data_IF_559168898772
#
_entry.id   IF_559168898772
#
_cell.length_a   1.000
_cell.length_b   1.000
_cell.length_c   1.000
_cell.angle_alpha   90.00
_cell.angle_beta   90.00
_cell.angle_gamma   90.00
#
_symmetry.space_group_name_H-M   'P 1'
#
loop_
_entity.id
_entity.type
_entity.pdbx_description
1 polymer ?
#
# COMPACT_ATOMS: atom_id res chain seq x y z
N UNK A 1 -25.97 -21.13 -66.64
CA UNK A 1 -25.15 -20.43 -67.00
C UNK A 1 -25.23 -20.37 -65.04
N UNK A 2 -23.65 -20.89 -64.52
CA UNK A 2 -23.98 -21.53 -63.00
C UNK A 2 -23.97 -20.08 -61.73
N UNK A 3 -24.73 -20.10 -61.08
CA UNK A 3 -25.09 -19.67 -59.62
C UNK A 3 -24.10 -19.76 -58.50
N UNK A 4 -23.18 -19.15 -58.31
CA UNK A 4 -21.48 -19.57 -57.40
C UNK A 4 -22.75 -18.69 -55.93
N UNK A 5 -22.54 -19.33 -55.40
CA UNK A 5 -23.01 -19.44 -53.79
C UNK A 5 -21.36 -19.02 -52.97
N UNK A 6 -21.51 -17.41 -52.46
CA UNK A 6 -20.90 -16.71 -51.42
C UNK A 6 -20.90 -17.03 -50.30
N UNK A 7 -20.17 -17.89 -50.09
CA UNK A 7 -20.29 -18.10 -47.95
C UNK A 7 -19.17 -16.52 -47.39
N UNK A 8 -19.77 -15.95 -47.06
CA UNK A 8 -19.26 -14.70 -46.22
C UNK A 8 -18.61 -15.33 -44.68
N UNK A 9 -17.73 -15.53 -44.81
CA UNK A 9 -17.35 -15.91 -43.43
C UNK A 9 -16.63 -14.60 -42.58
N UNK A 10 -17.55 -14.38 -41.38
CA UNK A 10 -16.98 -13.04 -40.56
C UNK A 10 -15.93 -13.41 -39.72
N UNK A 11 -14.77 -13.26 -40.16
CA UNK A 11 -13.68 -13.10 -38.72
C UNK A 11 -14.02 -12.11 -37.61
N UNK A 12 -14.57 -12.78 -36.46
CA UNK A 12 -14.42 -11.87 -35.11
C UNK A 12 -13.03 -11.70 -34.85
N UNK A 13 -12.13 -11.69 -35.13
CA UNK A 13 -11.09 -10.91 -34.86
C UNK A 13 -11.34 -10.71 -33.15
N UNK A 14 -10.84 -11.56 -32.49
CA UNK A 14 -10.77 -11.56 -30.39
C UNK A 14 -9.26 -10.36 -30.54
N UNK A 15 -10.23 -8.82 -30.03
CA UNK A 15 -9.83 -8.14 -29.46
C UNK A 15 -8.99 -9.04 -28.13
N UNK A 16 -7.65 -8.40 -28.00
CA UNK A 16 -7.52 -9.01 -27.15
C UNK A 16 -7.44 -8.15 -25.82
N UNK A 17 -8.12 -7.52 -25.34
CA UNK A 17 -8.41 -6.42 -24.25
C UNK A 17 -7.01 -6.43 -23.47
N UNK A 18 -6.19 -5.33 -23.63
CA UNK A 18 -5.42 -5.41 -22.39
C UNK A 18 -5.81 -5.32 -21.27
N UNK A 19 -5.33 -5.80 -20.30
CA UNK A 19 -5.98 -5.16 -18.66
C UNK A 19 -6.05 -4.25 -18.14
N UNK A 20 -6.44 -3.52 -17.37
CA UNK A 20 -6.02 -2.47 -17.14
C UNK A 20 -4.85 -2.85 -15.69
N UNK A 21 -4.52 -1.14 -15.79
CA UNK A 21 -3.56 -1.52 -14.50
C UNK A 21 -4.13 -1.66 -13.06
N UNK A 22 -3.35 -2.54 -12.68
CA UNK A 22 -3.66 -2.96 -11.13
C UNK A 22 -5.12 -4.00 -11.35
N UNK A 23 -5.88 -4.35 -12.72
CA UNK A 23 -6.55 -5.55 -12.67
C UNK A 23 -6.09 -6.86 -13.05
N UNK A 24 -6.67 -8.18 -13.04
CA UNK A 24 -6.28 -9.53 -13.07
C UNK A 24 -5.61 -10.08 -14.56
N UNK A 25 -5.20 -10.35 -14.00
CA UNK A 25 -3.76 -10.67 -15.69
C UNK A 25 -3.45 -12.23 -15.73
N UNK A 26 -4.23 -13.18 -14.85
CA UNK A 26 -3.37 -14.65 -14.86
C UNK A 26 -3.92 -14.98 -13.63
N UNK A 27 -3.76 -16.89 -13.11
CA UNK A 27 -3.98 -17.27 -12.49
C UNK A 27 -5.41 -18.53 -12.34
N UNK A 28 -5.08 -19.63 -11.85
CA UNK A 28 -5.74 -20.90 -12.14
C UNK A 28 -7.26 -20.48 -12.08
N UNK A 29 -7.61 -20.96 -13.54
CA UNK A 29 -9.39 -20.54 -13.86
C UNK A 29 -9.78 -18.93 -14.32
N UNK A 30 -8.64 -18.46 -14.66
CA UNK A 30 -8.73 -16.77 -15.08
C UNK A 30 -9.02 -17.07 -16.58
N UNK A 31 -10.00 -16.86 -17.23
CA UNK A 31 -10.08 -16.28 -18.32
C UNK A 31 -10.36 -15.36 -19.59
N UNK A 32 -10.04 -14.33 -18.20
CA UNK A 32 -9.73 -12.83 -19.05
C UNK A 32 -8.70 -12.39 -19.60
N UNK A 33 -8.27 -10.69 -19.97
CA UNK A 33 -6.86 -10.42 -20.54
C UNK A 33 -5.82 -11.30 -19.40
N UNK A 34 -4.68 -11.50 -20.46
CA UNK A 34 -3.46 -12.06 -19.66
C UNK A 34 -2.61 -10.79 -19.79
N UNK A 35 -2.14 -10.09 -20.88
CA UNK A 35 -1.86 -9.02 -21.27
C UNK A 35 -2.19 -7.25 -20.40
N UNK A 36 -1.33 -7.04 -19.83
CA UNK A 36 -1.67 -5.41 -19.04
C UNK A 36 -1.37 -4.87 -20.08
N UNK A 37 -2.11 -3.32 -19.64
CA UNK A 37 -1.33 -2.09 -20.34
C UNK A 37 -0.41 -2.01 -20.61
N UNK A 38 -0.38 -0.72 -21.70
CA UNK A 38 1.27 -0.96 -21.93
C UNK A 38 1.80 0.20 -20.58
N UNK A 39 3.15 0.00 -20.15
CA UNK A 39 3.92 0.65 -18.54
C UNK A 39 3.36 -0.24 -17.59
N UNK A 40 2.85 -1.27 -17.79
CA UNK A 40 2.30 -2.28 -16.73
C UNK A 40 2.53 -3.63 -17.10
N UNK A 41 2.98 -4.73 -16.06
CA UNK A 41 3.79 -6.15 -16.30
C UNK A 41 2.44 -6.73 -15.15
N UNK A 42 1.81 -8.18 -15.81
CA UNK A 42 1.29 -9.16 -14.94
C UNK A 42 2.19 -9.90 -14.02
N UNK A 43 2.84 -9.36 -12.69
CA UNK A 43 3.22 -9.82 -11.36
C UNK A 43 2.39 -11.01 -10.88
N UNK A 44 3.03 -11.79 -11.09
CA UNK A 44 2.70 -13.17 -10.04
C UNK A 44 2.50 -13.11 -8.76
N UNK A 45 1.50 -13.69 -8.58
CA UNK A 45 1.19 -13.74 -6.80
C UNK A 45 0.96 -14.36 -6.24
N UNK A 46 0.05 -15.43 -6.65
CA UNK A 46 0.04 -16.95 -6.48
C UNK A 46 -0.92 -17.75 -7.67
N UNK A 47 -1.18 -18.94 -7.24
CA UNK A 47 -1.78 -19.90 -8.12
C UNK A 47 -2.71 -19.50 -8.88
N UNK A 48 -4.01 -18.81 -8.27
CA UNK A 48 -4.94 -18.47 -8.46
C UNK A 48 -5.34 -17.26 -9.32
N UNK A 49 -4.14 -16.48 -8.76
CA UNK A 49 -3.98 -14.73 -9.32
C UNK A 49 -2.96 -14.33 -9.52
N UNK A 50 -2.69 -13.53 -10.61
CA UNK A 50 -1.72 -12.48 -10.79
C UNK A 50 -2.08 -11.15 -11.35
N UNK A 51 -1.17 -10.15 -11.19
CA UNK A 51 -2.06 -8.65 -11.15
C UNK A 51 -0.98 -7.84 -12.23
N UNK A 52 -1.50 -6.92 -13.07
CA UNK A 52 -1.01 -5.77 -13.91
C UNK A 52 -0.55 -4.67 -12.62
N UNK A 53 1.02 -4.89 -12.75
CA UNK A 53 1.79 -3.81 -11.96
C UNK A 53 2.41 -2.79 -12.62
N UNK A 54 2.28 -1.28 -12.17
CA UNK A 54 3.18 -0.49 -13.09
C UNK A 54 4.91 -0.66 -13.00
N UNK A 55 5.03 -0.70 -13.92
CA UNK A 55 6.73 -0.64 -13.70
C UNK A 55 7.46 -1.43 -14.20
N UNK A 56 6.85 -2.83 -14.59
CA UNK A 56 7.71 -3.78 -15.38
C UNK A 56 8.33 -3.86 -16.54
N UNK A 57 9.42 -3.71 -16.50
CA UNK A 57 10.37 -4.51 -17.59
C UNK A 57 9.91 -5.58 -18.42
N UNK A 58 8.92 -5.73 -19.33
CA UNK A 58 9.47 -6.95 -19.94
C UNK A 58 10.82 -8.09 -19.85
N UNK A 59 10.83 -9.09 -19.20
CA UNK A 59 10.66 -10.25 -19.32
C UNK A 59 10.03 -11.46 -20.03
N UNK A 60 9.90 -11.76 -20.71
CA UNK A 60 8.70 -13.23 -20.96
C UNK A 60 9.89 -14.60 -21.08
N UNK A 61 9.77 -15.12 -19.15
CA UNK A 61 10.55 -16.37 -19.34
C UNK A 61 9.55 -17.49 -19.38
N UNK A 62 9.68 -18.03 -20.70
CA UNK A 62 9.29 -19.19 -21.02
C UNK A 62 9.59 -20.73 -20.22
N UNK A 63 8.71 -20.71 -19.94
CA UNK A 63 8.51 -22.49 -19.16
C UNK A 63 9.48 -23.53 -20.13
N UNK A 64 10.57 -24.56 -19.54
CA UNK A 64 10.63 -25.55 -19.89
C UNK A 64 11.01 -26.34 -19.10
N UNK A 65 10.01 -27.53 -18.62
CA UNK A 65 10.21 -28.50 -17.43
C UNK A 65 10.78 -29.93 -18.65
N UNK A 66 11.50 -30.58 -17.65
CA UNK A 66 12.06 -31.83 -17.92
C UNK A 66 12.89 -32.54 -16.82
N UNK A 67 12.38 -33.90 -16.48
CA UNK A 67 12.09 -34.73 -15.45
C UNK A 67 13.23 -35.46 -15.25
N UNK A 68 13.30 -36.02 -13.70
CA UNK A 68 13.82 -37.22 -13.32
C UNK A 68 15.61 -37.95 -13.53
N UNK A 69 16.10 -38.25 -12.84
CA UNK A 69 15.88 -39.22 -11.61
C UNK A 69 17.52 -39.58 -10.88
N UNK A 70 17.74 -39.88 -9.30
CA UNK A 70 18.87 -39.39 -9.10
C UNK A 70 20.06 -40.26 -8.55
N UNK A 71 21.28 -39.74 -8.29
CA UNK A 71 22.10 -41.32 -7.26
C UNK A 71 23.26 -40.54 -6.46
N UNK A 72 23.07 -40.64 -5.32
CA UNK A 72 24.01 -40.85 -4.49
C UNK A 72 25.78 -40.04 -4.00
N UNK A 73 26.33 -39.58 -3.28
CA UNK A 73 27.52 -39.56 -2.78
C UNK A 73 27.57 -38.77 -1.04
N UNK A 74 27.11 -39.04 0.06
CA UNK A 74 27.38 -38.62 1.16
C UNK A 74 29.12 -38.08 1.00
N UNK A 75 29.35 -36.60 2.14
CA UNK A 75 30.05 -35.98 2.93
C UNK A 75 29.85 -35.15 3.53
N UNK A 76 29.86 -35.06 5.09
CA UNK A 76 29.87 -34.49 6.17
C UNK A 76 30.98 -33.34 6.00
N UNK A 77 30.11 -31.99 6.52
CA UNK A 77 30.93 -31.29 7.14
C UNK A 77 30.21 -30.09 7.95
N UNK A 78 30.14 -30.22 9.39
CA UNK A 78 28.96 -29.47 10.03
C UNK A 78 29.58 -27.83 9.86
N UNK A 79 28.61 -26.85 10.19
CA UNK A 79 28.56 -25.76 10.34
C UNK A 79 27.12 -24.77 10.35
N UNK A 80 27.28 -24.68 12.12
CA UNK A 80 25.83 -23.64 12.39
C UNK A 80 24.99 -23.20 12.05
N UNK A 81 23.58 -23.56 12.04
CA UNK A 81 22.43 -23.11 12.04
C UNK A 81 22.51 -21.79 12.24
N UNK A 82 21.95 -20.96 10.98
CA UNK A 82 20.29 -20.55 11.80
C UNK A 82 19.35 -20.63 10.45
N UNK A 83 18.12 -21.91 10.83
CA UNK A 83 17.74 -22.30 9.54
C UNK A 83 16.69 -20.99 10.57
N UNK A 84 16.21 -20.46 8.91
CA UNK A 84 14.83 -19.30 8.85
C UNK A 84 13.96 -20.40 8.63
N UNK A 85 13.00 -20.50 9.83
CA UNK A 85 12.08 -21.53 9.78
C UNK A 85 10.95 -20.31 9.48
N UNK A 86 10.21 -20.59 8.41
CA UNK A 86 8.60 -19.92 7.59
C UNK A 86 8.10 -19.52 8.91
N UNK A 87 8.00 -18.59 9.35
CA UNK A 87 7.06 -17.12 10.03
C UNK A 87 6.65 -16.19 9.00
N UNK A 88 5.07 -15.83 8.47
CA UNK A 88 5.11 -15.00 8.12
C UNK A 88 4.94 -13.20 8.00
N UNK A 89 5.75 -13.01 9.17
CA UNK A 89 5.70 -12.03 10.30
C UNK A 89 7.02 -11.18 9.97
N UNK A 90 7.20 -10.21 9.78
CA UNK A 90 8.13 -8.55 9.37
C UNK A 90 8.91 -9.31 10.63
N UNK A 91 10.69 -8.65 9.88
CA UNK A 91 11.77 -9.11 10.38
C UNK A 91 11.73 -8.09 12.05
N UNK A 92 11.66 -8.48 13.03
CA UNK A 92 11.82 -7.57 14.34
C UNK A 92 13.50 -6.86 13.90
N UNK A 93 13.88 -5.05 14.55
CA UNK A 93 14.99 -5.03 14.90
C UNK A 93 15.45 -5.05 16.62
N UNK A 94 16.31 -6.01 16.26
CA UNK A 94 16.92 -6.00 17.56
C UNK A 94 17.01 -4.55 18.55
N UNK A 95 16.41 -4.71 19.76
CA UNK A 95 16.56 -3.15 20.56
C UNK A 95 15.64 -1.96 20.01
N UNK A 96 14.71 -2.37 18.60
CA UNK A 96 13.85 -1.34 18.43
C UNK A 96 12.33 -1.29 18.86
N UNK A 97 11.76 -0.07 18.99
CA UNK A 97 10.96 0.39 19.58
C UNK A 97 9.94 -0.78 19.69
N UNK A 98 9.21 -0.99 20.77
CA UNK A 98 7.83 -1.99 21.16
C UNK A 98 6.66 -1.65 22.25
N UNK A 99 5.85 -1.75 22.32
CA UNK A 99 5.46 -1.99 23.50
C UNK A 99 4.02 -2.16 22.74
N UNK A 100 2.55 -1.24 23.62
CA UNK A 100 1.28 -0.90 23.14
C UNK A 100 0.82 0.42 23.28
N UNK A 101 0.02 0.36 21.99
CA UNK A 101 -0.21 1.84 21.82
C UNK A 101 -1.70 1.94 21.46
N UNK A 102 -2.16 3.17 21.14
CA UNK A 102 -3.43 3.08 20.32
C UNK A 102 -3.36 3.77 18.82
N UNK A 103 -4.81 3.92 18.26
CA UNK A 103 -4.95 4.15 16.70
C UNK A 103 -5.69 5.53 16.54
N UNK A 104 -5.73 6.07 15.53
CA UNK A 104 -7.21 6.63 15.43
C UNK A 104 -6.41 6.62 13.32
N UNK A 105 -7.32 7.29 12.57
CA UNK A 105 -7.43 7.07 11.04
C UNK A 105 -7.52 8.63 10.36
N UNK A 106 -6.74 8.81 9.78
CA UNK A 106 -6.67 10.09 8.73
C UNK A 106 -6.15 10.14 7.79
N UNK A 107 -6.99 11.22 6.90
CA UNK A 107 -6.19 11.39 5.18
C UNK A 107 -6.19 12.53 5.34
N UNK A 108 -5.42 13.65 5.14
CA UNK A 108 -5.61 15.16 5.18
C UNK A 108 -5.30 15.94 3.52
N UNK A 109 -4.34 14.52 2.94
CA UNK A 109 -3.63 15.07 1.61
C UNK A 109 -2.26 16.28 2.06
N UNK A 110 -1.79 16.29 3.05
CA UNK A 110 -1.15 17.10 3.27
C UNK A 110 0.76 16.09 2.90
N UNK A 111 1.36 17.04 2.89
CA UNK A 111 2.94 17.12 2.29
C UNK A 111 2.84 16.10 3.77
N UNK A 112 3.45 14.71 4.02
CA UNK A 112 3.58 14.19 5.51
C UNK A 112 5.15 14.93 5.99
N UNK A 113 5.39 15.17 7.20
CA UNK A 113 5.65 15.42 8.21
C UNK A 113 7.54 15.15 7.74
N UNK A 114 7.49 13.52 7.44
CA UNK A 114 8.66 12.83 7.53
C UNK A 114 9.82 13.45 5.86
N UNK A 115 8.88 14.17 5.26
CA UNK A 115 9.45 14.69 3.86
C UNK A 115 10.21 16.11 4.01
N UNK A 116 10.14 16.96 5.39
CA UNK A 116 10.69 17.66 5.37
C UNK A 116 12.18 17.71 5.57
N UNK A 117 13.57 19.00 5.72
CA UNK A 117 14.19 18.64 5.74
C UNK A 117 14.50 18.40 7.07
N UNK A 118 15.95 17.79 7.59
CA UNK A 118 16.51 17.04 9.23
C UNK A 118 15.32 16.04 9.72
N UNK A 119 14.54 15.36 9.43
CA UNK A 119 13.41 14.54 9.79
C UNK A 119 13.80 13.37 9.73
N UNK A 120 15.01 12.93 8.73
CA UNK A 120 15.22 11.91 8.47
C UNK A 120 16.28 11.44 7.96
N UNK A 121 16.90 10.62 8.06
CA UNK A 121 18.32 10.01 6.45
C UNK A 121 17.82 10.00 5.22
N UNK A 122 16.64 9.79 5.26
CA UNK A 122 15.75 9.57 3.87
C UNK A 122 14.44 10.28 3.97
N UNK A 123 13.83 10.61 3.11
CA UNK A 123 12.49 11.05 2.73
C UNK A 123 11.43 10.45 1.85
N UNK A 124 10.24 10.41 2.60
CA UNK A 124 9.37 9.96 1.87
C UNK A 124 9.09 11.02 0.25
N UNK A 125 8.09 9.50 -0.83
CA UNK A 125 7.96 10.14 -1.78
C UNK A 125 7.05 11.56 -1.60
N UNK A 126 7.06 12.16 -1.93
CA UNK A 126 6.04 13.96 -2.25
C UNK A 126 5.52 13.99 -3.42
N UNK A 127 4.33 14.57 -3.79
CA UNK A 127 3.30 14.39 -4.77
C UNK A 127 2.74 15.45 -5.46
N UNK A 128 2.62 15.85 -6.63
CA UNK A 128 1.56 16.94 -7.26
C UNK A 128 0.33 16.15 -6.59
N UNK A 129 -1.03 17.41 -6.94
CA UNK A 129 -1.91 16.85 -7.45
C UNK A 129 -2.34 15.69 -7.81
N UNK A 130 -1.76 15.79 -9.14
CA UNK A 130 -2.42 14.28 -9.62
C UNK A 130 -1.36 12.90 -9.21
N UNK A 131 -0.77 13.02 -8.20
CA UNK A 131 -0.25 12.18 -7.83
C UNK A 131 0.98 11.22 -8.10
N UNK A 132 2.04 12.47 -9.25
CA UNK A 132 2.78 11.94 -9.62
C UNK A 132 4.20 12.81 -8.81
N UNK A 133 5.24 12.15 -8.81
CA UNK A 133 6.02 12.23 -7.75
C UNK A 133 6.72 13.45 -8.06
N UNK A 134 7.13 14.29 -6.94
CA UNK A 134 7.66 15.85 -7.54
C UNK A 134 9.10 15.11 -7.51
N UNK A 135 9.79 15.66 -8.60
CA UNK A 135 11.36 15.34 -8.83
C UNK A 135 12.66 16.21 -8.48
N UNK A 136 12.20 17.65 -8.98
CA UNK A 136 12.82 18.39 -8.66
C UNK A 136 12.22 19.44 -7.30
N UNK A 137 13.59 19.13 -6.51
CA UNK A 137 13.19 19.76 -5.37
C UNK A 137 12.47 19.18 -3.75
N UNK A 138 11.88 17.74 -4.08
CA UNK A 138 10.56 17.68 -3.34
C UNK A 138 10.97 17.66 -1.64
N UNK A 139 12.29 18.12 -1.20
CA UNK A 139 12.33 18.17 -0.05
C UNK A 139 12.29 19.11 0.50
N UNK A 140 12.37 20.53 0.01
CA UNK A 140 11.86 22.19 -0.04
C UNK A 140 10.41 22.10 -0.64
N UNK A 141 9.69 21.25 -1.23
CA UNK A 141 8.36 21.52 -1.97
C UNK A 141 7.37 22.05 -0.83
N UNK A 142 6.80 23.05 -0.85
CA UNK A 142 6.02 23.54 0.31
C UNK A 142 4.62 22.97 0.14
N UNK A 143 4.05 22.22 1.10
CA UNK A 143 2.75 21.66 1.71
C UNK A 143 1.46 22.52 1.40
N UNK A 144 0.70 21.68 0.71
CA UNK A 144 -0.54 22.15 0.13
C UNK A 144 -1.32 22.44 1.43
N UNK A 145 -1.20 21.81 2.75
CA UNK A 145 -1.85 22.06 3.73
C UNK A 145 -1.28 23.88 4.26
N UNK A 146 -0.22 24.38 3.79
CA UNK A 146 0.63 25.85 4.09
C UNK A 146 0.32 26.53 2.65
N UNK A 147 -0.60 25.91 1.91
CA UNK A 147 -0.71 27.13 0.25
C UNK A 147 0.43 26.84 -0.55
N UNK A 148 0.83 25.74 -0.48
CA UNK A 148 1.91 25.62 -1.62
C UNK A 148 1.36 23.97 -2.51
N UNK A 149 1.97 23.42 -3.21
CA UNK A 149 1.48 22.56 -4.28
C UNK A 149 1.83 20.76 -4.02
N UNK A 150 2.47 20.41 -2.63
CA UNK A 150 2.99 19.49 -2.25
C UNK A 150 1.71 18.57 -1.72
N UNK A 151 1.74 17.22 -1.96
CA UNK A 151 0.87 16.56 -1.28
C UNK A 151 1.59 15.11 -1.10
N UNK A 152 0.90 14.22 0.13
CA UNK A 152 1.01 13.11 0.63
C UNK A 152 0.66 12.01 -0.97
N UNK A 153 1.60 11.48 -1.41
CA UNK A 153 1.56 10.58 -2.23
C UNK A 153 0.32 9.67 -2.82
N UNK A 154 -0.72 9.50 -3.13
CA UNK A 154 -1.79 8.73 -3.57
C UNK A 154 -1.73 7.17 -2.84
N UNK A 155 -0.79 6.17 -3.91
CA UNK A 155 -0.23 5.63 -3.64
C UNK A 155 0.39 4.78 -2.67
N UNK A 156 0.57 6.29 -1.35
CA UNK A 156 0.67 5.62 0.54
C UNK A 156 -0.62 5.64 0.81
N UNK A 157 -1.10 4.62 0.17
CA UNK A 157 -2.65 3.94 0.72
C UNK A 157 -2.34 2.53 1.69
N UNK A 158 -3.49 2.25 2.01
CA UNK A 158 -3.43 0.79 2.57
C UNK A 158 -3.19 -0.45 1.69
N UNK A 159 -2.55 -1.57 1.66
CA UNK A 159 -2.72 -2.73 1.16
C UNK A 159 -2.61 -3.88 2.02
N UNK A 160 -3.76 -5.16 1.49
CA UNK A 160 -4.24 -6.20 1.71
C UNK A 160 -3.25 -7.23 1.33
N UNK A 161 -2.52 -7.65 2.21
CA UNK A 161 -1.59 -8.94 2.01
C UNK A 161 -1.90 -9.90 1.96
N UNK A 162 -2.64 -10.19 2.68
CA UNK A 162 -3.59 -12.20 3.33
C UNK A 162 -5.03 -11.77 4.59
N UNK A 163 -5.89 -11.90 4.54
CA UNK A 163 -6.70 -12.17 5.44
C UNK A 163 -6.45 -11.22 6.58
N UNK A 164 -4.87 -12.24 7.22
CA UNK A 164 -4.81 -11.56 8.33
C UNK A 164 -3.39 -10.72 8.04
N UNK A 165 -2.76 -10.40 7.52
CA UNK A 165 -1.92 -9.13 7.04
C UNK A 165 -2.45 -8.14 5.92
N UNK A 166 -1.25 -6.90 6.39
CA UNK A 166 -2.06 -5.57 5.58
C UNK A 166 -0.65 -4.76 5.70
N UNK A 167 -0.54 -4.33 4.87
CA UNK A 167 0.70 -2.86 4.86
C UNK A 167 -0.28 -1.50 4.55
N UNK A 168 0.58 -0.66 5.10
CA UNK A 168 -0.30 0.69 5.03
C UNK A 168 1.19 1.83 5.44
N UNK A 169 0.72 2.90 5.89
CA UNK A 169 1.46 4.44 6.36
C UNK A 169 1.18 5.00 7.44
N UNK A 170 1.49 5.22 8.22
CA UNK A 170 0.89 6.35 9.27
C UNK A 170 1.36 7.34 9.01
N UNK A 171 1.04 8.27 10.31
CA UNK A 171 1.58 9.38 11.27
C UNK A 171 1.72 8.41 12.61
N UNK A 172 3.00 8.69 13.42
CA UNK A 172 3.62 8.36 14.47
C UNK A 172 4.07 9.19 15.41
N UNK A 173 3.73 8.83 16.69
CA UNK A 173 4.44 9.27 17.19
C UNK A 173 4.94 8.08 19.27
N UNK A 174 5.94 7.74 19.29
CA UNK A 174 6.72 6.83 19.68
C UNK A 174 7.39 7.19 21.15
N UNK A 175 7.06 6.68 22.13
CA UNK A 175 7.74 6.96 23.80
C UNK A 175 9.21 6.85 23.50
N UNK A 176 9.75 7.66 24.16
CA UNK A 176 11.19 7.81 24.25
C UNK A 176 11.73 8.15 22.72
N UNK A 177 11.31 8.24 21.53
CA UNK A 177 12.16 8.42 20.49
C UNK A 177 11.92 9.58 19.50
N UNK A 178 12.41 10.05 19.13
CA UNK A 178 12.17 12.01 18.13
C UNK A 178 11.30 11.30 16.63
N UNK A 179 11.01 12.42 15.94
CA UNK A 179 10.71 12.48 14.77
C UNK A 179 11.88 11.96 13.59
N UNK A 180 12.98 12.33 14.02
CA UNK A 180 14.28 11.76 13.47
C UNK A 180 14.67 10.47 13.31
N UNK A 181 14.12 9.41 14.39
CA UNK A 181 14.45 8.15 14.73
C UNK A 181 12.69 7.64 14.13
N UNK A 182 12.18 7.65 14.39
CA UNK A 182 10.83 7.12 13.57
C UNK A 182 11.05 7.16 12.46
N UNK A 183 10.97 8.41 11.29
CA UNK A 183 10.69 8.53 10.24
C UNK A 183 11.69 7.50 9.79
N UNK A 184 10.83 6.94 8.51
CA UNK A 184 10.54 5.97 7.63
C UNK A 184 10.95 4.17 8.32
N UNK A 185 11.14 4.63 9.76
CA UNK A 185 11.05 3.17 10.20
C UNK A 185 9.70 2.42 10.43
N UNK A 186 9.65 1.27 10.15
CA UNK A 186 7.95 0.17 10.16
C UNK A 186 7.81 -0.43 11.50
N UNK A 187 6.73 -0.37 11.21
CA UNK A 187 6.08 -0.67 12.95
C UNK A 187 5.10 -2.33 12.83
N UNK A 188 5.11 -3.45 13.11
CA UNK A 188 4.24 -4.60 13.26
C UNK A 188 2.92 -4.33 14.13
N UNK A 189 1.83 -3.84 13.41
CA UNK A 189 0.86 -4.00 14.82
C UNK A 189 0.05 -5.07 14.39
N UNK A 190 -0.29 -5.80 15.84
CA UNK A 190 -1.48 -6.48 16.32
C UNK A 190 -2.30 -5.71 16.35
N UNK A 191 -3.48 -5.97 15.98
CA UNK A 191 -4.84 -5.20 16.64
C UNK A 191 -5.04 -5.82 17.65
N UNK A 192 -5.26 -5.17 19.06
CA UNK A 192 -5.75 -6.29 20.07
C UNK A 192 -7.33 -5.58 20.42
N UNK A 193 -8.00 -4.77 20.25
CA UNK A 193 -9.27 -5.07 20.40
C UNK A 193 -10.33 -4.00 18.61
N UNK A 194 -11.42 -4.14 18.52
CA UNK A 194 -11.97 -3.96 17.79
C UNK A 194 -12.63 -4.82 16.84
N UNK A 195 -13.62 -5.02 15.49
CA UNK A 195 -13.54 -6.29 14.62
C UNK A 195 -12.70 -6.85 13.94
N UNK A 196 -11.09 -6.00 13.55
CA UNK A 196 -10.10 -6.38 13.01
C UNK A 196 -9.02 -7.30 14.29
N UNK A 197 -9.46 -7.55 15.46
CA UNK A 197 -8.26 -8.38 16.66
C UNK A 197 -7.87 -9.03 16.03
N UNK A 198 -6.93 -9.17 16.44
CA UNK A 198 -5.60 -10.12 16.15
C UNK A 198 -5.12 -10.30 14.51
N UNK A 199 -5.63 -9.35 13.84
CA UNK A 199 -5.27 -9.07 12.23
C UNK A 199 -3.77 -8.47 12.96
N UNK A 200 -2.89 -8.46 11.63
CA UNK A 200 -1.71 -7.82 12.01
C UNK A 200 -1.52 -6.64 10.35
N UNK A 201 -0.95 -5.33 11.30
CA UNK A 201 -0.88 -4.28 10.13
C UNK A 201 0.61 -3.74 10.16
N UNK A 202 0.89 -4.21 8.86
CA UNK A 202 2.97 -3.27 9.22
C UNK A 202 2.84 -1.72 8.50
N UNK A 203 2.66 -0.89 9.41
CA UNK A 203 3.21 0.89 8.97
C UNK A 203 3.95 1.20 8.76
N UNK A 204 4.35 2.15 8.20
CA UNK A 204 6.06 2.55 7.43
C UNK A 204 5.19 4.06 7.97
N UNK A 205 5.96 4.63 9.14
CA UNK A 205 6.14 6.37 9.76
C UNK A 205 6.29 6.84 8.82
N UNK A 206 5.45 8.12 7.85
CA UNK A 206 5.81 8.96 6.87
C UNK A 206 5.31 10.33 7.78
N UNK A 207 4.61 10.63 8.52
CA UNK A 207 3.96 11.47 9.21
C UNK A 207 4.44 11.48 10.47
N UNK A 208 4.18 12.49 11.66
CA UNK A 208 4.41 12.76 13.11
C UNK A 208 2.95 12.96 13.66
N UNK A 209 2.45 12.34 14.43
CA UNK A 209 1.44 12.79 15.26
C UNK A 209 1.41 12.87 16.75
N UNK A 210 2.28 13.76 16.49
CA UNK A 210 2.39 14.50 17.87
C UNK A 210 1.39 15.37 18.83
N UNK A 211 0.37 15.12 18.53
CA UNK A 211 -0.28 15.81 18.80
C UNK A 211 -1.68 14.32 19.73
N UNK A 212 -1.25 13.14 19.67
CA UNK A 212 -2.21 12.16 19.85
C UNK A 212 -1.20 11.11 21.10
N UNK A 213 -0.23 11.90 21.68
CA UNK A 213 0.10 11.31 23.03
C UNK A 213 1.60 10.54 22.45
N UNK A 214 1.42 9.23 23.28
CA UNK A 214 3.03 8.43 23.32
C UNK A 214 2.40 6.87 22.84
N UNK A 215 3.15 6.64 21.89
CA UNK A 215 2.66 5.16 21.24
C UNK A 215 1.43 5.56 20.40
N UNK A 216 1.23 6.20 19.75
CA UNK A 216 0.21 6.78 19.18
C UNK A 216 0.27 6.30 17.48
N UNK A 217 -0.63 5.69 16.85
CA UNK A 217 -0.60 5.55 14.96
C UNK A 217 -1.33 6.06 14.44
N UNK A 218 -1.78 6.81 14.05
CA UNK A 218 -2.56 7.79 13.18
C UNK A 218 -2.62 7.05 11.62
N UNK A 219 -3.16 6.03 11.17
CA UNK A 219 -3.26 5.44 10.33
C UNK A 219 -3.68 5.99 9.08
N UNK A 220 -3.16 5.82 7.99
CA UNK A 220 -3.33 6.68 6.36
C UNK A 220 -4.44 6.19 5.66
N UNK A 221 -5.90 6.32 6.02
CA UNK A 221 -7.23 5.36 5.30
C UNK A 221 -7.83 6.62 4.89
N UNK A 222 -7.76 7.24 3.14
CA UNK A 222 -8.91 7.88 2.65
C UNK A 222 -9.96 7.33 3.09
N UNK A 223 -10.70 9.29 3.02
CA UNK A 223 -11.91 9.07 3.79
C UNK A 223 -12.03 9.02 5.26
N UNK A 224 -11.04 8.69 6.21
CA UNK A 224 -10.81 8.65 7.55
C UNK A 224 -11.15 9.58 8.39
N UNK A 225 -11.28 11.12 7.47
CA UNK A 225 -11.84 12.58 8.37
C UNK A 225 -10.16 13.58 7.87
N UNK A 226 -9.85 14.20 7.81
CA UNK A 226 -8.68 15.50 7.26
C UNK A 226 -7.93 15.50 8.58
N UNK A 227 -9.02 15.56 9.97
CA UNK A 227 -8.45 16.04 11.22
C UNK A 227 -8.11 17.26 10.90
N UNK A 228 -7.02 17.94 11.65
CA UNK A 228 -7.09 19.60 11.98
C UNK A 228 -6.74 20.30 10.21
N UNK A 229 -6.03 19.76 9.25
CA UNK A 229 -5.85 20.44 7.78
C UNK A 229 -6.40 19.91 7.21
N UNK A 230 -6.74 20.70 5.84
CA UNK A 230 -7.51 19.62 4.68
C UNK A 230 -6.73 20.08 3.44
N UNK A 231 -6.15 19.67 3.06
CA UNK A 231 -5.43 19.37 1.51
C UNK A 231 -6.73 19.09 0.37
N UNK A 232 -7.25 17.99 1.05
CA UNK A 232 -7.74 16.86 0.04
C UNK A 232 -8.90 17.98 -1.19
N UNK A 233 -9.63 18.90 -0.23
CA UNK A 233 -10.44 20.18 -1.35
C UNK A 233 -9.94 20.64 -1.97
N UNK A 234 -8.28 20.66 -2.02
CA UNK A 234 -7.49 21.39 -2.95
C UNK A 234 -6.78 20.33 -4.17
N UNK A 235 -6.56 19.19 -3.35
CA UNK A 235 -6.08 18.13 -4.26
C UNK A 235 -7.34 17.38 -5.16
N UNK A 236 -8.51 17.43 -4.68
CA UNK A 236 -9.72 17.18 -5.62
C UNK A 236 -10.85 17.86 -5.77
N UNK A 237 -11.10 19.19 -6.12
CA UNK A 237 -12.01 20.46 -6.08
C UNK A 237 -13.18 19.81 -6.83
N UNK A 238 -13.21 18.46 -7.65
CA UNK A 238 -14.41 17.97 -8.01
C UNK A 238 -15.02 17.31 -7.12
N UNK A 239 -14.59 16.75 -5.69
CA UNK A 239 -15.40 16.07 -5.36
C UNK A 239 -16.17 17.12 -3.78
N UNK A 240 -17.56 16.63 -3.85
CA UNK A 240 -18.23 17.42 -3.22
C UNK A 240 -18.40 17.24 -1.88
N UNK A 241 -18.01 18.46 -0.72
CA UNK A 241 -17.46 18.62 0.57
C UNK A 241 -18.46 17.42 1.75
N UNK A 242 -19.60 17.27 0.84
CA UNK A 242 -20.23 16.24 1.68
C UNK A 242 -20.03 14.60 1.37
N UNK A 243 -18.95 14.35 0.55
CA UNK A 243 -18.93 13.31 0.00
C UNK A 243 -17.54 12.36 1.38
N UNK A 244 -16.86 13.64 1.98
CA UNK A 244 -15.78 13.20 2.48
C UNK A 244 -16.17 13.04 4.47
N UNK A 245 -17.63 12.76 4.66
CA UNK A 245 -17.98 12.55 5.85
C UNK A 245 -17.39 13.65 6.75
N UNK A 246 -17.35 13.26 7.85
CA UNK A 246 -16.89 14.47 8.87
C UNK A 246 -15.22 14.29 9.20
N UNK A 247 -15.62 16.14 9.80
CA UNK A 247 -13.98 16.30 9.55
C UNK A 247 -13.18 15.38 10.47
N UNK A 248 -13.33 14.71 11.82
CA UNK A 248 -12.66 13.74 12.47
C UNK A 248 -13.72 12.45 12.25
N UNK A 249 -12.85 11.33 11.56
CA UNK A 249 -13.36 9.53 11.46
C UNK A 249 -14.05 9.81 10.24
N UNK A 250 -14.56 10.43 9.43
CA UNK A 250 -14.66 10.65 8.24
C UNK A 250 -15.64 9.72 7.53
N UNK A 251 -15.49 9.15 6.60
CA UNK A 251 -17.34 8.24 5.80
C UNK A 251 -17.76 7.76 6.83
N UNK A 252 -18.74 7.10 6.87
CA UNK A 252 -19.32 6.71 8.66
C UNK A 252 -19.84 5.30 7.59
N UNK A 253 -19.88 4.95 6.60
CA UNK A 253 -20.14 3.45 5.64
C UNK A 253 -19.18 3.30 4.50
N UNK A 254 -18.98 2.27 4.43
CA UNK A 254 -18.84 1.94 3.20
C UNK A 254 -18.88 1.84 1.95
N UNK A 255 -20.54 2.33 2.24
CA UNK A 255 -21.26 2.83 0.50
C UNK A 255 -20.61 3.69 0.39
N UNK A 256 -20.13 5.21 1.47
CA UNK A 256 -19.64 6.42 1.09
C UNK A 256 -18.61 6.58 0.66
N UNK A 257 -17.72 5.62 0.19
CA UNK A 257 -16.72 5.58 -0.40
C UNK A 257 -16.75 5.82 -1.65
N UNK A 258 -17.73 5.51 -2.42
CA UNK A 258 -18.25 5.40 -3.69
C UNK A 258 -17.81 7.14 -4.26
N UNK A 259 -18.76 7.83 -3.09
CA UNK A 259 -17.79 9.63 -3.38
C UNK A 259 -16.99 9.62 -3.22
N UNK A 260 -16.05 9.19 -2.49
CA UNK A 260 -14.85 9.87 -3.02
C UNK A 260 -13.84 9.74 -4.45
N UNK A 261 -12.97 10.51 -4.80
CA UNK A 261 -11.84 10.45 -5.88
C UNK A 261 -11.60 8.92 -6.00
N UNK A 262 -11.92 8.28 -7.10
CA UNK A 262 -11.31 7.11 -7.67
C UNK A 262 -10.31 6.50 -7.32
N UNK A 263 -8.89 7.34 -7.44
CA UNK A 263 -7.85 7.28 -6.73
C UNK A 263 -8.14 6.78 -5.05
N UNK A 264 -8.94 7.09 -4.54
CA UNK A 264 -8.75 6.98 -2.97
C UNK A 264 -9.78 5.93 -2.48
N UNK A 265 -10.97 5.31 -3.78
CA UNK A 265 -11.72 4.46 -3.16
C UNK A 265 -11.32 2.87 -2.65
N UNK A 266 -10.09 2.98 -2.75
CA UNK A 266 -9.56 1.44 -2.70
C UNK A 266 -9.25 1.36 -0.78
N UNK A 267 -8.55 2.27 -1.12
CA UNK A 267 -7.70 2.97 0.65
C UNK A 267 -9.36 3.39 1.62
N UNK A 268 -10.10 3.67 0.65
CA UNK A 268 -11.06 3.76 1.53
C UNK A 268 -11.99 2.45 2.10
N UNK A 269 -12.42 1.74 0.97
CA UNK A 269 -13.10 0.35 1.11
C UNK A 269 -12.13 -0.47 2.01
N UNK A 270 -10.94 -0.43 2.53
CA UNK A 270 -9.89 -1.09 3.21
C UNK A 270 -10.13 -1.27 4.39
N UNK A 271 -10.80 0.38 4.74
CA UNK A 271 -10.96 1.10 5.98
C UNK A 271 -12.83 -0.34 6.14
N UNK A 272 -13.29 -0.39 5.66
CA UNK A 272 -14.81 -1.15 6.28
C UNK A 272 -14.58 -2.92 5.92
N UNK A 273 -13.57 -3.42 4.57
CA UNK A 273 -13.38 -4.67 4.27
C UNK A 273 -12.16 -5.37 5.08
N UNK A 274 -11.29 -4.81 5.10
CA UNK A 274 -10.19 -5.85 5.67
C UNK A 274 -9.76 -5.25 6.77
N UNK A 275 -9.90 -3.96 7.32
CA UNK A 275 -10.10 -3.64 8.89
C UNK A 275 -11.12 -3.31 9.60
N UNK A 276 -12.36 -3.97 8.85
CA UNK A 276 -13.62 -4.32 9.42
C UNK A 276 -14.38 -3.20 10.37
N UNK A 277 -14.14 -2.15 9.52
CA UNK A 277 -14.70 -0.99 10.38
C UNK A 277 -14.49 -0.30 11.59
N UNK A 278 -13.06 -1.38 12.54
CA UNK A 278 -12.81 -0.96 13.71
C UNK A 278 -12.48 0.35 13.83
N UNK A 279 -13.18 0.79 14.96
CA UNK A 279 -13.28 2.42 15.70
C UNK A 279 -11.78 2.69 16.17
N UNK A 280 -10.45 3.14 15.87
CA UNK A 280 -9.34 3.09 17.19
C UNK A 280 -9.07 2.08 17.80
N UNK A 281 -8.55 0.78 17.20
CA UNK A 281 -8.29 -0.49 17.92
C UNK A 281 -6.99 0.25 18.65
N UNK A 282 -6.93 -0.48 19.94
CA UNK A 282 -5.79 -0.95 20.61
C UNK A 282 -4.57 -1.74 19.88
N UNK A 283 -3.78 -1.54 20.15
CA UNK A 283 -2.59 -2.37 19.56
C UNK A 283 -1.47 -2.71 20.20
N UNK A 284 -0.85 -4.00 20.32
CA UNK A 284 0.72 -4.35 20.52
C UNK A 284 1.92 -3.91 19.19
N UNK A 285 2.82 -3.37 19.20
CA UNK A 285 3.43 -2.86 18.04
C UNK A 285 5.03 -3.43 18.82
N UNK A 286 5.53 -3.80 17.34
CA UNK A 286 6.96 -3.89 17.68
C UNK A 286 7.52 -3.29 16.04
N UNK A 287 8.81 -2.24 16.29
CA UNK A 287 9.38 -2.09 15.19
C UNK A 287 10.36 -2.90 14.52
N UNK A 288 10.06 -3.10 13.32
CA UNK A 288 10.45 -4.21 11.98
C UNK A 288 11.58 -3.15 10.88
N UNK A 289 11.90 -4.59 10.11
CA UNK A 289 12.54 -4.46 8.88
C UNK A 289 11.41 -3.23 7.82
N UNK A 290 11.33 -2.64 6.81
CA UNK A 290 10.44 -2.03 6.46
C UNK A 290 10.67 -3.36 5.31
N UNK A 291 8.90 -3.63 4.76
CA UNK A 291 8.51 -4.62 3.72
C UNK A 291 9.13 -3.89 2.49
N UNK A 292 9.54 -4.04 1.41
CA UNK A 292 9.43 -3.95 -0.12
C UNK A 292 8.15 -3.67 -0.24
N UNK A 293 7.25 -3.87 -0.15
CA UNK A 293 5.76 -3.18 -0.54
C UNK A 293 5.73 -1.84 -0.18
N UNK A 294 6.19 -1.35 0.83
CA UNK A 294 5.98 -0.49 1.63
C UNK A 294 7.41 0.85 0.87
N UNK A 295 8.35 0.24 1.04
CA UNK A 295 9.39 1.67 0.72
C UNK A 295 9.69 1.17 -0.83
N UNK A 296 8.94 0.64 -1.27
CA UNK A 296 8.82 0.98 -3.10
C UNK A 296 7.81 1.87 -3.18
N UNK A 297 6.82 2.34 -2.38
CA UNK A 297 5.96 3.04 -2.61
C UNK A 297 6.02 4.62 -1.73
N UNK A 298 7.19 4.74 -0.72
CA UNK A 298 7.24 5.74 -0.21
C UNK A 298 8.86 6.24 -0.44
N UNK A 299 9.19 5.58 -1.36
CA UNK A 299 10.86 5.79 -1.67
C UNK A 299 11.70 5.62 -0.55
N UNK A 300 11.31 5.34 0.54
CA UNK A 300 12.15 6.04 1.97
C UNK A 300 12.43 4.61 2.84
N UNK A 301 13.59 4.10 3.16
CA UNK A 301 13.54 3.10 3.82
C UNK A 301 15.15 3.42 4.86
N UNK A 302 15.25 2.92 5.84
CA UNK A 302 16.29 2.98 6.88
C UNK A 302 17.30 1.93 7.35
#
# INVERSE_FOLDING_TARGET
MKTALIVSAALAGAASAQQSVWGQCGGNGWTGPTSCESGSTCSYNNDWYSQCIPGGNGNPQTTARTTTTPSATTRTTTSQNNQQTGGSGAQPIPGGASGSGQTTRYWDCCKASCAWPNKGPVIPNVCDASGNRITNDPINAKSACDGGNAFMCINQQPQVASDSLAYGFAAVSIAGRTEQQWCCSCYELTLTSGPASGKKLIVQATNTGGDLGQNHFDLAFPGSGFGIFDACTRQFPGTPASNWGQRYGGVSSRSECNGLPSALQAGCLFRFDWFAGSDNPSVNFVEVRCPAALSNISGCSR
#
